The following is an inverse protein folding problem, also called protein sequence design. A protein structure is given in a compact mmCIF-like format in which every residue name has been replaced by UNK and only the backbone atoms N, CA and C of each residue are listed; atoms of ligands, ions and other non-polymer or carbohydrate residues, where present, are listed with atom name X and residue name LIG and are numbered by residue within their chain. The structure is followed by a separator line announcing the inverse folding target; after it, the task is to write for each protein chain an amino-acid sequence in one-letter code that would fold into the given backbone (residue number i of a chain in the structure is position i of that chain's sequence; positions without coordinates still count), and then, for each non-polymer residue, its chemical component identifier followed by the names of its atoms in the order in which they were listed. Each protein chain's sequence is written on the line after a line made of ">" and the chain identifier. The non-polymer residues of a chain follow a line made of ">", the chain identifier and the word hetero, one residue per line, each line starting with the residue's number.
data_IF_481552451616
#
_entry.id   IF_481552451616
#
_cell.length_a   1.000
_cell.length_b   1.000
_cell.length_c   1.000
_cell.angle_alpha   90.00
_cell.angle_beta   90.00
_cell.angle_gamma   90.00
#
_symmetry.space_group_name_H-M   'P 1'
#
loop_
_entity.id
_entity.type
_entity.pdbx_description
1 polymer ?
#
# COMPACT_ATOMS: atom_id res chain seq x y z
N UNK A 1 24.63 11.73 6.88
CA UNK A 1 23.43 10.87 5.86
C UNK A 1 22.84 12.01 4.97
N UNK A 2 23.03 13.25 5.35
CA UNK A 2 22.07 14.01 4.24
C UNK A 2 23.51 14.03 3.21
N UNK A 3 24.26 14.36 3.35
CA UNK A 3 25.14 14.97 2.42
C UNK A 3 25.17 14.44 1.35
N UNK A 4 24.70 12.57 1.20
CA UNK A 4 25.25 11.29 0.30
C UNK A 4 23.57 10.98 -0.24
N UNK A 5 22.72 11.38 0.46
CA UNK A 5 21.50 11.29 0.25
C UNK A 5 21.31 12.37 -1.36
N UNK A 6 21.76 13.40 -1.40
CA UNK A 6 21.04 14.34 -2.36
C UNK A 6 21.44 13.86 -3.73
N UNK A 7 22.98 13.42 -3.85
CA UNK A 7 24.03 12.71 -4.38
C UNK A 7 23.25 11.41 -5.08
N UNK A 8 23.20 10.69 -4.03
CA UNK A 8 22.29 9.50 -4.23
C UNK A 8 21.41 9.42 -5.03
N UNK A 9 20.15 10.26 -4.88
CA UNK A 9 18.75 10.58 -5.46
C UNK A 9 18.93 11.09 -6.79
N UNK A 10 20.08 12.15 -6.89
CA UNK A 10 20.38 12.52 -8.49
C UNK A 10 21.18 11.48 -9.32
N UNK A 11 22.09 10.75 -8.85
CA UNK A 11 22.33 9.87 -9.99
C UNK A 11 21.35 8.89 -9.81
N UNK A 12 19.93 8.72 -9.58
CA UNK A 12 18.95 7.59 -9.57
C UNK A 12 18.04 8.44 -10.69
N UNK A 13 17.95 9.84 -10.76
CA UNK A 13 17.04 10.19 -11.54
C UNK A 13 18.02 10.39 -13.04
N UNK A 14 19.17 10.10 -13.12
CA UNK A 14 19.72 10.50 -14.25
C UNK A 14 19.87 8.68 -14.98
N UNK A 15 19.91 7.69 -13.93
CA UNK A 15 19.75 6.71 -14.19
C UNK A 15 18.59 6.08 -14.75
N UNK A 16 17.34 5.99 -14.14
CA UNK A 16 15.81 6.26 -14.37
C UNK A 16 15.71 6.13 -15.91
N UNK A 17 16.17 7.57 -16.79
CA UNK A 17 16.09 7.88 -17.90
C UNK A 17 16.87 7.13 -19.07
N UNK A 18 17.90 6.02 -18.71
CA UNK A 18 18.52 5.19 -19.61
C UNK A 18 19.22 3.90 -19.02
N UNK A 19 18.13 3.19 -18.59
CA UNK A 19 18.58 1.97 -18.07
C UNK A 19 17.01 1.20 -18.02
N UNK A 20 17.59 -0.26 -18.48
CA UNK A 20 16.53 -1.49 -18.87
C UNK A 20 15.44 -1.03 -17.49
N UNK A 21 14.31 -1.34 -17.94
CA UNK A 21 13.18 -2.10 -16.81
C UNK A 21 13.62 -2.89 -15.98
N UNK A 22 14.29 -3.32 -15.83
CA UNK A 22 15.25 -4.82 -14.63
C UNK A 22 15.73 -3.53 -13.89
N UNK A 23 16.32 -3.21 -14.33
CA UNK A 23 17.53 -1.89 -13.78
C UNK A 23 16.36 -1.07 -12.93
N UNK A 24 15.19 -0.24 -13.82
CA UNK A 24 14.57 0.69 -12.71
C UNK A 24 13.95 0.11 -12.14
N UNK A 25 13.43 -1.15 -11.84
CA UNK A 25 12.95 -1.78 -10.35
C UNK A 25 13.70 -2.19 -9.92
N UNK A 26 15.65 -2.23 -9.91
CA UNK A 26 15.92 -2.42 -8.87
C UNK A 26 16.01 -1.22 -7.89
N UNK A 27 16.25 -0.21 -8.93
CA UNK A 27 16.68 1.53 -8.36
C UNK A 27 15.83 2.23 -7.42
N UNK A 28 14.45 1.18 -7.76
CA UNK A 28 13.11 1.64 -7.44
C UNK A 28 12.73 0.74 -6.02
N UNK A 29 13.19 -0.34 -5.97
CA UNK A 29 13.09 -1.25 -4.73
C UNK A 29 14.43 -0.58 -3.78
N UNK A 30 15.41 -0.42 -3.62
CA UNK A 30 16.31 0.70 -3.16
C UNK A 30 15.78 1.96 -2.14
N UNK A 31 15.05 2.73 -2.98
CA UNK A 31 13.87 3.69 -3.04
C UNK A 31 12.99 3.07 -1.68
N UNK A 32 12.22 2.29 -2.73
CA UNK A 32 10.80 1.47 -1.19
C UNK A 32 11.64 0.84 0.01
N UNK A 33 12.89 0.29 -0.09
CA UNK A 33 13.73 0.05 1.02
C UNK A 33 13.38 1.30 2.05
N UNK A 34 14.67 1.99 1.46
CA UNK A 34 14.65 3.26 2.12
C UNK A 34 13.09 4.28 2.96
N UNK A 35 11.90 4.22 2.17
CA UNK A 35 10.96 4.42 3.05
C UNK A 35 10.38 3.14 3.69
N UNK A 36 11.03 2.08 3.85
CA UNK A 36 10.47 1.25 5.11
C UNK A 36 10.98 1.09 6.31
N UNK A 37 12.53 1.82 6.25
CA UNK A 37 13.48 2.49 6.95
C UNK A 37 12.87 3.47 7.50
N UNK A 38 13.07 4.60 6.91
CA UNK A 38 12.50 6.02 7.60
C UNK A 38 11.57 5.96 6.49
N UNK A 39 10.23 6.32 6.86
CA UNK A 39 9.17 6.56 6.24
C UNK A 39 8.63 8.00 6.41
N UNK A 40 9.54 9.03 6.88
CA UNK A 40 9.22 10.21 7.20
C UNK A 40 10.53 11.00 6.46
N UNK A 41 11.79 10.38 6.97
CA UNK A 41 13.02 11.50 5.99
C UNK A 41 12.77 11.01 4.60
N UNK A 42 12.37 9.26 4.28
CA UNK A 42 12.92 8.72 2.91
C UNK A 42 11.96 9.62 1.80
N UNK A 43 10.95 9.50 2.26
CA UNK A 43 10.34 10.37 0.99
C UNK A 43 10.72 12.28 0.74
N UNK A 44 11.23 12.46 1.70
CA UNK A 44 11.70 13.94 1.54
C UNK A 44 13.05 13.71 0.46
N UNK A 45 14.08 12.66 0.87
CA UNK A 45 15.25 12.67 0.07
C UNK A 45 14.82 12.34 -1.27
N UNK A 46 14.21 11.42 -1.48
CA UNK A 46 13.65 10.96 -3.23
C UNK A 46 12.86 11.72 -3.82
N UNK A 47 12.25 13.27 -2.76
CA UNK A 47 11.00 13.76 -3.64
C UNK A 47 11.01 14.35 -5.08
N UNK A 48 13.00 14.58 -5.58
CA UNK A 48 13.05 14.36 -6.95
C UNK A 48 12.76 13.53 -7.97
N UNK A 49 12.40 12.11 -7.30
CA UNK A 49 12.33 10.88 -7.75
C UNK A 49 10.68 10.75 -8.23
N UNK A 50 9.82 10.89 -6.89
CA UNK A 50 8.81 10.42 -6.50
C UNK A 50 8.03 11.10 -7.37
N UNK A 51 8.00 12.55 -8.30
CA UNK A 51 6.78 12.98 -9.47
C UNK A 51 6.82 11.76 -10.42
N UNK A 52 7.78 11.51 -10.95
CA UNK A 52 7.98 10.61 -12.04
C UNK A 52 6.92 8.97 -11.62
N UNK A 53 7.51 8.22 -10.31
CA UNK A 53 6.42 7.21 -9.77
C UNK A 53 5.20 7.25 -10.07
N UNK A 54 4.72 8.80 -9.53
CA UNK A 54 2.83 8.80 -9.64
C UNK A 54 2.70 9.64 -10.90
N UNK A 55 3.42 9.60 -12.18
CA UNK A 55 3.24 10.37 -13.40
C UNK A 55 3.32 9.13 -14.35
N UNK A 56 4.23 8.15 -13.95
CA UNK A 56 4.27 6.48 -14.74
C UNK A 56 2.87 5.54 -14.30
N UNK A 57 1.76 5.62 -13.29
CA UNK A 57 1.18 5.61 -12.60
C UNK A 57 -0.08 6.23 -13.33
N UNK A 58 -0.30 7.29 -13.52
CA UNK A 58 -1.33 8.06 -14.54
C UNK A 58 -1.21 7.88 -15.80
N UNK A 59 0.28 7.75 -16.15
CA UNK A 59 0.34 7.81 -17.83
C UNK A 59 0.20 5.72 -17.80
N UNK A 60 -0.40 4.94 -16.92
CA UNK A 60 -0.30 3.70 -16.85
C UNK A 60 0.81 2.42 -17.61
N UNK A 61 1.62 2.52 -16.98
CA UNK A 61 2.74 1.93 -17.10
C UNK A 61 2.56 0.83 -17.53
N UNK A 62 3.27 0.08 -18.77
CA UNK A 62 3.35 -0.76 -19.24
C UNK A 62 3.72 -2.54 -18.66
N UNK A 63 4.55 -1.98 -18.21
CA UNK A 63 5.23 -3.23 -17.66
C UNK A 63 4.63 -3.93 -16.50
N UNK A 64 4.48 -4.82 -15.58
CA UNK A 64 3.08 -4.89 -14.81
C UNK A 64 4.06 -4.96 -13.59
N UNK A 65 5.68 -5.57 -13.57
CA UNK A 65 6.83 -5.28 -12.35
C UNK A 65 6.86 -3.84 -12.07
N UNK A 66 6.93 -2.67 -12.77
CA UNK A 66 7.34 -1.42 -12.58
C UNK A 66 5.79 -1.04 -12.32
N UNK A 67 4.69 -1.13 -12.99
CA UNK A 67 3.66 -0.81 -11.97
C UNK A 67 3.50 -0.80 -10.99
N UNK A 68 3.34 -2.40 -10.43
CA UNK A 68 3.24 -3.11 -9.20
C UNK A 68 4.80 -2.35 -7.89
N UNK A 69 5.54 -1.56 -8.87
CA UNK A 69 6.22 -1.38 -8.21
C UNK A 69 6.34 0.56 -7.30
N UNK A 70 5.90 0.92 -8.87
CA UNK A 70 5.35 2.61 -8.27
C UNK A 70 4.19 2.34 -7.55
N UNK A 71 3.42 1.32 -7.49
CA UNK A 71 1.80 1.45 -6.25
C UNK A 71 2.20 1.20 -5.24
N UNK A 72 3.50 0.36 -5.42
CA UNK A 72 3.85 -0.42 -3.61
C UNK A 72 4.67 1.00 -3.29
N UNK A 73 5.44 1.71 -3.73
CA UNK A 73 6.27 3.45 -3.21
C UNK A 73 5.04 4.04 -2.85
N UNK A 74 3.83 4.30 -3.75
CA UNK A 74 2.96 5.38 -3.73
C UNK A 74 1.95 4.91 -2.77
N UNK A 75 1.74 3.97 -2.31
CA UNK A 75 1.06 2.94 -0.85
C UNK A 75 1.66 3.34 0.20
N UNK A 76 3.31 3.12 0.47
CA UNK A 76 4.18 3.76 1.44
C UNK A 76 3.98 4.77 2.38
N UNK A 77 4.26 5.43 0.53
CA UNK A 77 4.25 7.05 1.26
C UNK A 77 2.61 7.87 1.70
N UNK A 78 1.64 7.26 0.83
CA UNK A 78 0.34 7.19 1.31
C UNK A 78 0.46 7.11 2.88
N UNK A 79 0.45 5.45 3.07
CA UNK A 79 0.07 4.99 4.42
C UNK A 79 0.87 5.50 5.70
N UNK A 80 2.12 5.83 5.32
CA UNK A 80 2.87 6.29 6.46
C UNK A 80 3.27 8.06 6.57
N UNK A 81 3.06 8.74 5.66
CA UNK A 81 3.52 9.79 5.34
C UNK A 81 2.52 10.77 4.45
N UNK A 82 1.15 10.62 4.54
CA UNK A 82 -0.09 11.05 4.15
C UNK A 82 0.38 13.13 3.92
N UNK A 83 1.28 13.53 4.66
CA UNK A 83 1.24 14.81 4.43
C UNK A 83 2.08 14.98 3.62
N UNK A 84 3.29 14.39 3.65
CA UNK A 84 4.23 14.38 1.99
C UNK A 84 3.49 13.58 0.76
N UNK A 85 2.59 12.90 0.77
CA UNK A 85 1.64 12.35 0.10
C UNK A 85 0.85 13.69 -0.46
N UNK A 86 0.02 14.27 0.03
CA UNK A 86 -1.08 15.41 -0.21
C UNK A 86 0.21 16.02 -0.45
N UNK A 87 1.41 16.72 -0.29
CA UNK A 87 2.07 17.62 -1.05
C UNK A 87 2.42 17.79 -2.47
N UNK A 88 3.22 15.54 -2.29
CA UNK A 88 3.47 15.26 -3.91
C UNK A 88 2.12 15.44 -4.67
N UNK A 89 0.94 15.02 -4.33
CA UNK A 89 -0.44 15.23 -5.44
C UNK A 89 -0.81 16.44 -5.91
N UNK A 90 -0.49 17.68 -4.83
CA UNK A 90 -0.98 18.78 -5.17
C UNK A 90 0.38 19.53 -6.25
N UNK A 91 1.37 18.91 -6.07
CA UNK A 91 2.80 19.38 -6.68
C UNK A 91 1.97 18.96 -8.43
N UNK A 92 1.93 17.48 -8.64
CA UNK A 92 1.57 15.92 -9.47
C UNK A 92 0.24 17.11 -10.46
N UNK A 93 -0.59 17.63 -9.27
CA UNK A 93 -1.86 18.75 -9.72
C UNK A 93 -1.96 19.73 -10.96
N UNK A 94 -0.79 20.91 -10.18
CA UNK A 94 -0.15 21.90 -10.37
C UNK A 94 0.42 21.56 -11.93
N UNK A 95 1.33 20.36 -11.67
CA UNK A 95 2.44 20.40 -12.93
C UNK A 95 1.47 19.68 -14.33
N UNK A 96 0.23 19.29 -14.04
CA UNK A 96 -0.65 18.68 -15.32
C UNK A 96 -2.12 19.59 -14.92
N UNK A 97 -1.81 20.84 -14.66
CA UNK A 97 -3.44 21.64 -14.18
C UNK A 97 -4.70 21.20 -13.72
N UNK A 98 -5.02 20.35 -13.19
CA UNK A 98 -5.80 19.28 -12.83
C UNK A 98 -6.34 19.26 -11.38
N UNK A 99 -6.94 19.41 -10.38
CA UNK A 99 -7.71 19.43 -9.10
C UNK A 99 -6.89 18.04 -8.86
N UNK A 100 -6.61 18.39 -7.57
CA UNK A 100 -5.71 17.62 -6.38
C UNK A 100 -6.77 16.14 -6.38
N UNK A 101 -8.01 16.22 -6.35
CA UNK A 101 -8.96 15.22 -5.74
C UNK A 101 -9.16 14.37 -7.89
N UNK A 102 -8.99 14.97 -8.50
CA UNK A 102 -8.92 14.30 -10.10
C UNK A 102 -8.12 13.10 -10.40
N UNK A 103 -6.45 14.10 -9.59
CA UNK A 103 -5.29 13.31 -9.66
C UNK A 103 -5.50 11.80 -8.41
N UNK A 104 -6.04 12.34 -7.55
CA UNK A 104 -5.84 11.11 -6.45
C UNK A 104 -7.20 9.90 -7.09
N UNK A 105 -8.50 10.71 -7.53
CA UNK A 105 -9.37 9.05 -8.06
C UNK A 105 -9.14 8.56 -9.28
N UNK A 106 -7.91 9.31 -10.01
CA UNK A 106 -7.10 8.53 -11.12
C UNK A 106 -5.97 7.47 -10.64
N UNK A 107 -5.76 7.88 -9.41
CA UNK A 107 -4.45 6.77 -9.10
C UNK A 107 -5.42 5.71 -8.56
N UNK A 108 -6.43 6.49 -7.90
CA UNK A 108 -7.38 4.59 -7.19
C UNK A 108 -7.57 3.63 -8.52
N UNK A 109 -8.32 4.82 -9.26
CA UNK A 109 -8.96 4.01 -10.60
C UNK A 109 -7.70 2.89 -11.07
N UNK A 110 -5.92 3.43 -11.55
CA UNK A 110 -5.19 2.81 -11.41
C UNK A 110 -5.13 1.57 -10.33
N UNK A 111 -5.13 1.74 -9.28
CA UNK A 111 -4.94 0.63 -8.26
C UNK A 111 -5.42 -0.53 -8.50
N UNK A 112 -7.24 -0.29 -8.90
CA UNK A 112 -8.11 -1.14 -9.33
C UNK A 112 -7.81 -1.86 -10.17
N UNK A 113 -7.72 -1.23 -11.18
CA UNK A 113 -7.72 -1.53 -12.81
C UNK A 113 -6.34 -2.38 -12.92
N UNK A 114 -4.96 -2.27 -11.97
CA UNK A 114 -4.05 -3.30 -12.22
C UNK A 114 -4.07 -4.20 -10.83
N UNK A 115 -4.68 -4.26 -9.81
CA UNK A 115 -4.75 -4.96 -8.56
C UNK A 115 -4.28 -6.58 -8.97
N UNK A 116 -4.89 -7.12 -9.92
CA UNK A 116 -4.54 -8.89 -10.73
C UNK A 116 -3.25 -8.41 -10.98
N UNK A 117 -2.36 -7.74 -11.36
CA UNK A 117 -1.17 -7.78 -11.87
C UNK A 117 0.08 -7.93 -10.77
N UNK A 118 -0.72 -7.51 -9.60
CA UNK A 118 0.23 -7.93 -8.05
C UNK A 118 -0.08 -9.05 -7.81
N UNK A 119 0.38 -10.14 -7.84
CA UNK A 119 0.82 -11.30 -7.75
C UNK A 119 1.46 -11.54 -6.25
N UNK A 120 2.11 -10.51 -5.40
CA UNK A 120 2.67 -10.50 -4.42
C UNK A 120 1.76 -10.52 -2.95
N UNK A 121 1.30 -11.54 -1.82
CA UNK A 121 0.28 -10.77 -1.11
C UNK A 121 0.63 -9.89 -0.01
N UNK A 122 2.14 -9.65 -0.18
CA UNK A 122 2.07 -8.63 0.93
C UNK A 122 2.21 -7.01 0.21
N UNK A 123 1.96 -7.22 -1.37
CA UNK A 123 2.00 -6.01 -2.39
C UNK A 123 0.37 -5.62 -1.97
N UNK A 124 -0.10 -6.53 -2.48
CA UNK A 124 -2.08 -6.56 -2.37
C UNK A 124 -1.93 -6.34 -1.12
N UNK A 125 -2.27 -6.43 0.01
CA UNK A 125 -1.89 -5.77 1.62
C UNK A 125 -1.93 -4.63 1.31
N UNK A 126 -0.36 -4.38 1.30
CA UNK A 126 0.19 -2.81 1.14
C UNK A 126 -1.16 -1.86 0.55
N UNK A 127 -1.47 -2.14 -0.79
CA UNK A 127 -2.71 -1.59 -1.34
C UNK A 127 -3.63 -1.43 -0.38
N UNK A 128 -4.27 -2.06 0.22
CA UNK A 128 -5.54 -2.23 0.57
C UNK A 128 -5.21 -1.35 1.95
N UNK A 129 -4.41 -1.44 2.96
CA UNK A 129 -4.01 -0.98 3.83
C UNK A 129 -3.71 0.52 3.74
N UNK A 130 -3.21 1.09 2.49
CA UNK A 130 -3.25 2.60 1.91
C UNK A 130 -4.23 3.27 1.32
N UNK A 131 -5.17 2.68 0.92
CA UNK A 131 -6.67 2.99 -0.05
C UNK A 131 -7.62 2.94 1.47
N UNK A 132 -7.24 2.23 2.41
CA UNK A 132 -8.08 2.06 3.79
C UNK A 132 -8.41 3.78 4.38
N UNK A 133 -6.60 4.08 4.20
CA UNK A 133 -5.93 4.40 5.07
C UNK A 133 -6.47 5.82 4.62
N UNK A 134 -7.21 5.74 3.29
CA UNK A 134 -7.68 7.68 3.38
C UNK A 134 -9.23 7.18 3.69
N UNK A 135 -9.62 6.45 4.41
CA UNK A 135 -11.10 6.34 4.86
C UNK A 135 -10.64 6.81 7.15
N UNK A 136 -11.64 7.32 7.86
CA UNK A 136 -12.92 7.91 7.14
C UNK A 136 -12.78 8.98 6.72
N UNK A 137 -13.59 9.67 5.38
CA UNK A 137 -13.79 11.18 4.27
C UNK A 137 -14.87 11.12 4.04
N UNK A 138 -14.96 12.49 4.43
CA UNK A 138 -16.51 13.12 3.83
C UNK A 138 -16.04 14.01 2.10
N UNK A 139 -14.76 13.94 1.46
CA UNK A 139 -14.56 13.63 0.29
C UNK A 139 -15.19 12.93 -0.68
N UNK A 140 -16.21 13.93 -1.13
CA UNK A 140 -16.83 12.95 -2.37
C UNK A 140 -16.69 12.34 -3.45
N UNK A 141 -15.67 12.88 -3.87
CA UNK A 141 -14.19 11.75 -4.95
C UNK A 141 -14.01 10.40 -4.04
N UNK A 142 -13.47 10.60 -3.08
CA UNK A 142 -12.84 9.09 -2.00
C UNK A 142 -14.30 8.26 -1.56
N UNK A 143 -15.14 9.25 -1.68
CA UNK A 143 -16.89 8.09 -1.94
C UNK A 143 -17.20 7.65 -2.47
N UNK A 144 -17.13 8.41 -4.06
CA UNK A 144 -17.13 7.78 -5.32
C UNK A 144 -16.37 6.55 -5.66
N UNK A 145 -14.96 6.36 -5.39
CA UNK A 145 -14.58 5.18 -5.38
C UNK A 145 -14.00 4.28 -3.99
N UNK A 146 -15.31 4.41 -3.29
CA UNK A 146 -15.52 3.28 -2.23
C UNK A 146 -15.66 2.43 -2.62
N UNK A 147 -16.50 2.07 -3.89
CA UNK A 147 -16.37 0.47 -4.09
C UNK A 147 -15.16 0.21 -4.30
N UNK A 148 -14.24 0.77 -5.04
CA UNK A 148 -12.98 0.34 -5.63
C UNK A 148 -11.85 -0.18 -4.37
N UNK A 149 -11.98 0.70 -3.35
CA UNK A 149 -11.53 -0.01 -2.60
C UNK A 149 -11.97 -0.57 -1.53
N UNK A 150 -12.89 -0.64 -1.33
CA UNK A 150 -13.60 -2.27 -0.97
C UNK A 150 -13.30 -3.62 -1.73
N UNK A 151 -13.59 -3.52 -2.75
CA UNK A 151 -13.12 -4.65 -3.44
C UNK A 151 -12.17 -5.08 -3.50
N UNK A 152 -10.88 -4.06 -3.66
CA UNK A 152 -9.42 -3.96 -3.37
C UNK A 152 -9.11 -5.12 -1.87
N UNK A 153 -9.70 -4.46 -1.05
CA UNK A 153 -9.55 -5.11 0.55
C UNK A 153 -10.26 -6.75 0.54
N UNK A 154 -11.15 -6.86 -0.10
CA UNK A 154 -11.84 -8.34 -0.17
C UNK A 154 -10.70 -9.44 -1.01
N UNK A 155 -9.94 -8.29 -1.63
CA UNK A 155 -9.75 -9.68 -2.43
C UNK A 155 -8.03 -9.58 -1.53
N UNK A 156 -7.96 -8.18 -1.21
CA UNK A 156 -6.16 -8.80 0.02
C UNK A 156 -6.78 -9.54 1.32
N UNK A 157 -7.78 -9.57 1.35
CA UNK A 157 -8.32 -10.58 2.35
C UNK A 157 -8.47 -12.06 2.02
N UNK A 158 -8.61 -12.15 1.04
CA UNK A 158 -8.48 -13.41 0.85
C UNK A 158 -7.09 -14.09 0.35
N UNK A 159 -5.99 -13.00 -0.03
CA UNK A 159 -4.95 -13.39 -0.26
C UNK A 159 -4.35 -13.83 1.07
N UNK A 160 -4.56 -12.72 2.42
CA UNK A 160 -3.62 -13.11 3.57
C UNK A 160 -4.27 -13.76 4.50
N UNK A 161 -5.84 -13.85 4.83
CA UNK A 161 -6.04 -14.67 5.85
C UNK A 161 -6.31 -15.90 5.52
N UNK A 162 -5.69 -16.77 6.59
CA UNK A 162 -5.96 -18.11 6.45
C UNK A 162 -6.74 -18.26 8.21
N UNK A 163 -7.91 -19.68 7.61
CA UNK A 163 -8.55 -20.05 9.09
C UNK A 163 -8.38 -20.78 9.55
N UNK A 164 -8.16 -20.70 11.02
CA UNK A 164 -7.37 -21.28 12.18
C UNK A 164 -8.41 -22.32 12.46
N UNK A 165 -8.24 -23.71 12.34
CA UNK A 165 -8.96 -25.20 11.89
C UNK A 165 -9.46 -25.33 13.90
N UNK A 166 -8.39 -24.60 14.62
CA UNK A 166 -8.76 -24.82 16.01
C UNK A 166 -9.69 -24.04 16.82
N UNK A 167 -9.84 -22.70 16.08
CA UNK A 167 -10.43 -21.56 16.92
C UNK A 167 -11.69 -21.17 15.42
N UNK A 168 -11.47 -21.68 14.93
CA UNK A 168 -12.34 -21.15 13.51
C UNK A 168 -12.49 -19.62 12.92
N UNK A 169 -11.01 -18.77 13.77
CA UNK A 169 -10.93 -17.39 13.62
C UNK A 169 -10.22 -17.26 12.36
N UNK A 170 -9.87 -15.89 11.76
CA UNK A 170 -8.94 -15.56 10.66
C UNK A 170 -7.91 -15.62 11.07
N UNK A 171 -6.62 -15.44 10.58
CA UNK A 171 -5.47 -15.61 11.10
C UNK A 171 -4.61 -14.76 9.91
N UNK A 172 -4.15 -13.28 9.62
CA UNK A 172 -3.31 -13.02 9.00
C UNK A 172 -2.08 -13.36 8.61
N UNK A 173 -1.54 -14.24 7.61
CA UNK A 173 -0.27 -14.76 7.77
C UNK A 173 0.53 -14.15 7.05
N UNK A 174 0.31 -12.57 7.01
CA UNK A 174 1.61 -11.43 6.45
C UNK A 174 1.87 -10.92 8.05
N UNK A 175 1.32 -10.75 9.09
CA UNK A 175 1.00 -10.64 10.26
C UNK A 175 2.62 -11.34 10.92
N UNK A 176 3.52 -10.76 11.34
CA UNK A 176 4.49 -11.39 12.05
C UNK A 176 4.35 -11.30 13.70
N UNK A 177 4.73 -12.43 14.15
CA UNK A 177 5.17 -12.37 15.67
C UNK A 177 6.18 -12.19 15.85
N UNK A 178 6.35 -11.72 17.58
CA UNK A 178 7.70 -11.26 17.73
C UNK A 178 8.74 -12.48 17.95
N UNK A 179 7.18 -13.42 18.54
CA UNK A 179 7.85 -14.44 18.89
C UNK A 179 8.44 -15.99 18.14
N UNK A 180 8.38 -15.60 17.08
CA UNK A 180 8.35 -16.66 15.72
C UNK A 180 9.62 -16.57 15.75
N UNK A 181 10.57 -17.06 16.53
CA UNK A 181 11.55 -17.91 16.33
C UNK A 181 12.02 -18.90 15.29
N UNK A 182 12.70 -18.45 13.88
CA UNK A 182 12.32 -19.15 12.70
C UNK A 182 13.41 -20.29 13.66
N UNK A 183 12.66 -21.53 13.57
CA UNK A 183 13.42 -22.71 14.07
C UNK A 183 13.80 -23.62 12.50
N UNK A 184 15.37 -22.78 12.75
CA UNK A 184 16.03 -23.37 11.73
C UNK A 184 16.98 -24.76 11.68
N UNK A 185 16.49 -24.88 10.55
CA UNK A 185 16.48 -26.81 10.41
C UNK A 185 17.94 -27.44 10.35
N UNK A 186 18.31 -28.21 11.14
CA UNK A 186 19.47 -28.62 11.12
C UNK A 186 20.40 -28.78 9.95
N UNK A 187 19.80 -28.61 8.83
CA UNK A 187 20.55 -28.41 7.90
C UNK A 187 20.57 -27.32 6.78
N UNK A 188 19.97 -25.92 7.66
CA UNK A 188 20.07 -24.26 7.48
C UNK A 188 21.00 -23.75 7.78
N UNK A 189 21.54 -22.91 7.39
CA UNK A 189 22.51 -22.11 7.28
C UNK A 189 22.16 -21.42 8.34
N UNK A 190 22.77 -21.11 9.10
CA UNK A 190 22.42 -19.85 10.35
C UNK A 190 22.28 -18.44 9.73
N UNK A 191 21.28 -18.15 10.24
CA UNK A 191 20.89 -16.79 9.46
C UNK A 191 21.82 -15.46 9.26
N UNK A 192 21.76 -14.92 8.11
CA UNK A 192 22.98 -13.85 8.52
C UNK A 192 22.49 -12.78 8.85
N UNK A 193 23.46 -11.84 9.45
CA UNK A 193 23.75 -10.31 9.89
C UNK A 193 22.20 -9.73 8.83
N UNK A 194 22.02 -9.58 7.80
CA UNK A 194 21.70 -9.12 6.59
C UNK A 194 20.16 -9.42 6.71
N UNK A 195 19.73 -10.85 7.40
CA UNK A 195 18.31 -11.35 7.04
C UNK A 195 17.92 -10.92 8.48
N UNK A 196 18.57 -10.91 9.83
CA UNK A 196 18.64 -10.60 11.06
C UNK A 196 17.85 -9.00 10.80
N UNK A 197 18.47 -8.02 10.12
CA UNK A 197 18.18 -7.07 9.87
C UNK A 197 17.29 -6.42 9.06
N UNK A 198 16.77 -7.58 8.17
CA UNK A 198 15.28 -7.99 6.99
C UNK A 198 14.41 -8.03 7.83
N UNK A 199 14.60 -8.58 9.12
CA UNK A 199 13.61 -9.23 9.72
C UNK A 199 13.05 -8.24 10.83
N UNK A 200 14.55 -7.60 11.62
CA UNK A 200 13.56 -6.65 12.40
C UNK A 200 13.25 -4.92 11.79
N UNK A 201 13.39 -5.39 10.63
CA UNK A 201 12.45 -4.05 9.76
C UNK A 201 11.40 -4.26 9.20
N UNK A 202 10.71 -5.92 8.85
CA UNK A 202 9.57 -6.17 8.84
C UNK A 202 9.05 -6.43 10.12
N UNK A 203 9.31 -6.67 11.15
CA UNK A 203 8.13 -6.51 12.26
C UNK A 203 7.92 -4.77 12.82
N UNK A 204 8.40 -3.62 12.01
CA UNK A 204 7.98 -2.13 11.99
C UNK A 204 7.39 -1.75 10.92
N UNK A 205 6.94 -2.67 9.49
CA UNK A 205 6.20 -2.34 8.09
C UNK A 205 4.99 -3.01 8.90
N UNK A 206 4.18 -1.61 8.37
CA UNK A 206 2.36 -1.81 8.69
C UNK A 206 1.99 -2.95 7.73
N UNK A 207 2.70 -3.78 6.87
CA UNK A 207 1.99 -4.91 6.42
C UNK A 207 2.62 -6.11 7.26
N UNK A 208 3.73 -5.88 8.03
CA UNK A 208 3.76 -7.11 8.98
C UNK A 208 3.53 -7.26 10.72
N UNK A 209 3.12 -5.57 10.60
CA UNK A 209 2.64 -5.63 12.14
C UNK A 209 1.20 -5.09 12.37
N UNK A 210 0.28 -4.75 11.13
CA UNK A 210 -1.11 -4.53 11.20
C UNK A 210 -2.03 -5.66 10.45
N UNK A 211 -3.13 -6.32 11.40
CA UNK A 211 -3.79 -6.95 10.84
C UNK A 211 -5.04 -6.29 9.72
N UNK A 212 -4.94 -6.68 8.38
CA UNK A 212 -5.70 -6.43 7.74
C UNK A 212 -7.56 -6.39 8.06
N UNK A 213 -7.84 -7.64 8.65
CA UNK A 213 -9.23 -7.31 9.06
C UNK A 213 -9.45 -6.78 10.18
N UNK A 214 -8.63 -6.87 10.89
CA UNK A 214 -8.92 -5.51 12.06
C UNK A 214 -9.07 -4.05 12.02
N UNK A 215 -8.30 -3.60 10.47
CA UNK A 215 -7.77 -2.38 10.13
C UNK A 215 -8.84 -1.88 9.30
N UNK A 216 -9.47 -3.11 8.38
CA UNK A 216 -10.91 -3.03 7.71
C UNK A 216 -11.88 -2.60 8.56
N UNK A 217 -12.04 -3.48 9.80
CA UNK A 217 -13.20 -3.01 10.60
C UNK A 217 -13.29 -2.00 11.15
N UNK A 218 -12.11 -1.35 11.67
CA UNK A 218 -11.69 0.22 11.99
C UNK A 218 -11.90 1.11 11.22
N UNK A 219 -11.68 0.96 9.99
CA UNK A 219 -11.80 2.01 9.09
C UNK A 219 -13.41 1.96 8.78
N UNK A 220 -13.79 1.06 8.03
CA UNK A 220 -15.77 1.00 7.98
C UNK A 220 -16.12 1.59 9.39
N UNK A 221 -15.89 0.97 9.92
CA UNK A 221 -17.00 1.55 11.35
C UNK A 221 -16.66 3.40 11.68
N UNK A 222 -15.25 3.77 11.70
CA UNK A 222 -15.00 5.50 11.54
C UNK A 222 -15.47 5.97 10.37
N UNK A 223 -15.96 5.35 9.13
CA UNK A 223 -16.27 6.00 8.13
C UNK A 223 -18.00 5.84 8.48
N UNK A 224 -18.76 4.84 9.24
CA UNK A 224 -19.85 4.85 9.14
C UNK A 224 -20.25 5.69 10.42
N UNK A 225 -19.27 5.82 11.56
CA UNK A 225 -19.47 7.03 12.71
C UNK A 225 -19.58 8.75 12.27
N UNK A 226 -18.37 8.87 10.74
CA UNK A 226 -18.70 9.74 10.18
C UNK A 226 -19.87 10.47 9.46
N UNK A 227 -20.33 9.32 8.51
CA UNK A 227 -21.36 9.65 7.69
C UNK A 227 -22.58 9.45 8.21
N UNK A 228 -22.62 9.01 9.86
CA UNK A 228 -23.94 8.33 10.35
C UNK A 228 -24.60 7.16 9.56
N UNK A 229 -25.40 6.44 9.71
CA UNK A 229 -26.23 4.96 9.32
C UNK A 229 -26.64 4.95 7.16
N UNK A 230 -27.64 6.47 7.92
CA UNK A 230 -28.11 6.67 5.98
C UNK A 230 -26.66 6.89 4.99
N UNK A 231 -25.63 7.49 5.51
CA UNK A 231 -24.60 8.17 4.42
C UNK A 231 -23.66 7.08 4.05
N UNK A 232 -23.45 5.83 5.02
CA UNK A 232 -22.86 4.98 5.09
C UNK A 232 -23.42 3.90 4.69
N UNK A 233 -24.87 3.99 4.29
CA UNK A 233 -25.87 2.76 3.81
C UNK A 233 -25.58 3.07 2.41
N UNK A 234 -25.69 4.48 2.05
CA UNK A 234 -25.23 4.81 0.54
C UNK A 234 -24.06 4.33 -0.29
N UNK A 235 -22.96 4.19 1.03
CA UNK A 235 -21.89 3.74 0.25
C UNK A 235 -21.87 2.55 -0.27
N UNK A 236 -22.55 1.76 0.51
CA UNK A 236 -22.35 0.32 0.73
C UNK A 236 -23.33 -0.39 -0.58
N UNK A 237 -24.80 0.13 -0.83
CA UNK A 237 -25.25 0.03 -2.16
C UNK A 237 -24.75 0.51 -3.38
N UNK A 238 -23.77 0.77 -3.21
CA UNK A 238 -22.77 1.23 -4.30
C UNK A 238 -22.04 -0.10 -4.51
N UNK A 239 -21.66 -0.69 -3.35
CA UNK A 239 -21.01 -2.10 -3.57
C UNK A 239 -21.72 -2.91 -4.22
N UNK A 240 -20.63 -4.08 -4.90
CA UNK A 240 -21.32 -5.03 -5.49
C UNK A 240 -21.78 -6.41 -4.54
N UNK A 241 -23.00 -6.87 -3.88
CA UNK A 241 -23.82 -7.64 -3.20
C UNK A 241 -22.82 -8.73 -2.41
N UNK A 242 -22.60 -9.18 -3.76
CA UNK A 242 -21.37 -10.93 -3.22
C UNK A 242 -19.88 -9.72 -2.65
N UNK A 243 -19.64 -9.01 -2.70
CA UNK A 243 -18.47 -8.36 -1.90
C UNK A 243 -18.63 -7.87 -0.75
N UNK A 244 -20.23 -7.21 -0.55
CA UNK A 244 -20.35 -6.97 0.98
C UNK A 244 -20.49 -8.38 1.79
N UNK A 245 -21.48 -9.01 1.06
CA UNK A 245 -21.09 -10.87 1.71
C UNK A 245 -19.71 -11.36 2.12
N UNK A 246 -18.84 -11.29 1.34
CA UNK A 246 -17.32 -11.82 1.53
C UNK A 246 -16.84 -10.92 3.04
N UNK A 247 -16.77 -9.52 2.58
CA UNK A 247 -16.46 -8.67 3.47
C UNK A 247 -16.62 -9.02 4.97
N UNK A 248 -18.74 -9.13 4.70
CA UNK A 248 -19.07 -9.42 6.63
C UNK A 248 -19.33 -10.71 6.73
N UNK A 249 -18.66 -11.60 6.25
CA UNK A 249 -18.14 -13.08 6.56
C UNK A 249 -17.00 -13.08 7.31
N UNK A 250 -15.94 -12.11 6.57
CA UNK A 250 -14.44 -11.81 7.23
C UNK A 250 -14.79 -11.13 8.90
N UNK A 251 -15.96 -9.95 8.87
CA UNK A 251 -15.98 -9.09 10.19
C UNK A 251 -16.27 -10.20 11.07
N UNK A 252 -16.88 -11.01 10.42
CA UNK A 252 -18.14 -11.70 12.01
C UNK A 252 -16.97 -12.85 12.47
N UNK A 253 -15.98 -13.29 11.91
CA UNK A 253 -15.28 -13.73 12.28
C UNK A 253 -13.44 -13.07 12.88
N UNK A 254 -14.30 -12.11 13.27
CA UNK A 254 -12.75 -11.45 13.74
C UNK A 254 -12.09 -11.32 15.52
#
# INVERSE_FOLDING_TARGET
>A
FQNFADVLCQSFCELMQDITTEGQVQILKVVENVLKVNPVLGPQIFQPLLPSVLKGILDGEKYPVVMSTYLGITGRVLLQNAGFFSSLLNQIALDLSQEMDQILGSIIEMWVDRMDNITQPERRKLSALALLSLLPSENSLIQDKFCGIINICVEALHDVLSEDPDTGTYKDCMVMSHFEEQKVSEDEEPPTEQDRRKKLLALKDPVHSVSLQQFVYEKLKAQQELLGEQGFQSLIESVDTEVIRQLQGFLQKL
#
